data_IF_885935297571
#
_entry.id   IF_885935297571
#
_cell.length_a   1.000
_cell.length_b   1.000
_cell.length_c   1.000
_cell.angle_alpha   90.00
_cell.angle_beta   90.00
_cell.angle_gamma   90.00
#
_symmetry.space_group_name_H-M   'P 1'
#
loop_
_entity.id
_entity.type
_entity.pdbx_description
1 polymer ?
#
# COMPACT_ATOMS: atom_id res chain seq x y z
N UNK A 1 -27.38 -17.74 33.55
CA UNK A 1 -26.91 -18.02 31.92
C UNK A 1 -26.86 -17.15 31.33
N UNK A 2 -28.03 -16.35 31.04
CA UNK A 2 -28.11 -15.11 29.90
C UNK A 2 -26.85 -13.92 30.02
N UNK A 3 -26.41 -13.71 31.40
CA UNK A 3 -25.36 -12.70 31.19
C UNK A 3 -24.03 -13.10 31.13
N UNK A 4 -23.51 -14.39 31.41
CA UNK A 4 -22.34 -15.21 30.82
C UNK A 4 -22.50 -15.39 29.41
N UNK A 5 -23.56 -15.55 28.74
CA UNK A 5 -23.37 -15.52 27.65
C UNK A 5 -23.03 -13.94 27.05
N UNK A 6 -23.75 -13.17 26.75
CA UNK A 6 -23.87 -11.84 26.45
C UNK A 6 -22.62 -11.64 26.74
N UNK A 7 -21.44 -11.43 28.05
CA UNK A 7 -20.11 -11.01 28.25
C UNK A 7 -19.28 -12.14 27.39
N UNK A 8 -19.18 -12.98 26.76
CA UNK A 8 -18.52 -14.26 26.21
C UNK A 8 -19.05 -13.22 24.82
N UNK A 9 -19.60 -12.75 24.31
CA UNK A 9 -20.42 -12.42 23.31
C UNK A 9 -19.13 -10.91 22.79
N UNK A 10 -19.36 -10.30 23.84
CA UNK A 10 -18.69 -8.95 24.07
C UNK A 10 -17.02 -9.39 24.03
N UNK A 11 -16.59 -10.37 24.95
CA UNK A 11 -15.43 -10.15 24.44
C UNK A 11 -14.94 -10.90 23.66
N UNK A 12 -15.52 -11.97 22.77
CA UNK A 12 -14.97 -11.98 21.14
C UNK A 12 -15.38 -11.33 20.30
N UNK A 13 -16.16 -10.22 20.53
CA UNK A 13 -16.74 -9.17 19.73
C UNK A 13 -15.58 -8.37 19.61
N UNK A 14 -15.03 -8.12 20.58
CA UNK A 14 -13.64 -7.49 20.96
C UNK A 14 -12.72 -7.40 20.52
N UNK A 15 -12.31 -8.96 20.84
CA UNK A 15 -10.97 -9.67 20.13
C UNK A 15 -10.98 -9.44 18.57
N UNK A 16 -12.44 -10.04 17.91
CA UNK A 16 -12.37 -9.96 16.14
C UNK A 16 -12.52 -9.04 15.81
N UNK A 17 -12.73 -7.78 16.21
CA UNK A 17 -12.66 -6.25 15.76
C UNK A 17 -11.12 -5.82 16.16
N UNK A 18 -10.02 -6.23 16.88
CA UNK A 18 -8.87 -6.11 17.47
C UNK A 18 -8.00 -6.66 16.01
N UNK A 19 -8.71 -8.24 16.21
CA UNK A 19 -7.80 -9.13 14.82
C UNK A 19 -7.98 -8.18 13.59
N UNK A 20 -9.48 -8.30 12.90
CA UNK A 20 -9.62 -7.03 12.06
C UNK A 20 -8.89 -6.22 11.42
N UNK A 21 -8.83 -4.96 12.46
CA UNK A 21 -8.05 -3.50 12.44
C UNK A 21 -6.59 -3.82 12.16
N UNK A 22 -5.80 -5.10 13.02
CA UNK A 22 -4.13 -5.45 12.63
C UNK A 22 -4.14 -6.08 11.46
N UNK A 23 -4.55 -6.57 10.65
CA UNK A 23 -4.75 -7.24 9.83
C UNK A 23 -5.09 -6.51 8.46
N UNK A 24 -5.66 -5.09 8.80
CA UNK A 24 -5.86 -4.23 7.42
C UNK A 24 -4.85 -3.34 7.59
N UNK A 25 -4.24 -3.10 8.78
CA UNK A 25 -2.70 -2.55 9.15
C UNK A 25 -2.12 -3.20 8.30
N UNK A 26 -1.58 -4.41 8.10
CA UNK A 26 -0.91 -5.59 7.30
C UNK A 26 -0.92 -5.46 6.28
N UNK A 27 -2.35 -4.98 5.78
CA UNK A 27 -2.11 -5.15 4.51
C UNK A 27 -2.06 -3.94 3.44
N UNK A 28 -2.26 -2.59 4.66
CA UNK A 28 -1.66 -1.16 4.16
C UNK A 28 -0.43 -1.36 3.88
N UNK A 29 0.23 -1.83 4.89
CA UNK A 29 1.61 -1.85 5.01
C UNK A 29 2.63 -2.76 4.09
N UNK A 30 2.28 -3.87 3.48
CA UNK A 30 2.59 -4.88 2.54
C UNK A 30 2.51 -3.93 1.49
N UNK A 31 0.87 -3.38 0.84
CA UNK A 31 1.04 -2.64 -0.43
C UNK A 31 2.04 -1.36 -0.44
N UNK A 32 2.48 -0.75 0.85
CA UNK A 32 3.25 0.68 0.59
C UNK A 32 4.53 -0.05 0.37
N UNK A 33 4.63 -1.14 1.15
CA UNK A 33 6.03 -1.84 1.08
C UNK A 33 6.26 -2.45 -0.80
N UNK A 34 5.35 -2.55 -1.00
CA UNK A 34 5.41 -2.93 -2.89
C UNK A 34 5.30 -2.19 -3.95
N UNK A 35 4.75 -0.53 -3.14
CA UNK A 35 4.33 0.60 -3.98
C UNK A 35 6.16 0.77 -3.67
N UNK A 36 6.68 1.13 -2.62
CA UNK A 36 8.68 1.29 -2.69
C UNK A 36 9.12 0.81 -3.65
N UNK A 37 8.85 -0.68 -3.60
CA UNK A 37 9.39 -1.82 -4.01
C UNK A 37 9.75 -1.05 -6.17
N UNK A 38 8.35 -1.22 -6.08
CA UNK A 38 7.62 -1.05 -7.61
C UNK A 38 8.26 0.68 -8.11
N UNK A 39 8.68 1.95 -7.42
CA UNK A 39 9.19 2.83 -7.47
C UNK A 39 10.84 2.94 -7.82
N UNK A 40 11.29 1.76 -6.97
CA UNK A 40 12.63 1.65 -6.77
C UNK A 40 13.44 0.86 -7.86
N UNK A 41 12.48 -0.19 -8.39
CA UNK A 41 12.71 -0.76 -9.77
C UNK A 41 12.32 -0.07 -11.15
N UNK A 42 11.59 0.70 -11.43
CA UNK A 42 11.22 1.42 -12.47
C UNK A 42 12.60 2.78 -12.52
N UNK A 43 12.91 3.28 -11.26
CA UNK A 43 13.81 3.88 -11.27
C UNK A 43 14.74 3.60 -11.24
N UNK A 44 15.75 2.18 -11.55
CA UNK A 44 16.28 1.83 -11.95
C UNK A 44 16.96 1.37 -13.38
N UNK A 45 15.78 0.88 -14.05
CA UNK A 45 15.99 0.84 -15.18
C UNK A 45 15.73 2.03 -16.14
N UNK A 46 15.16 3.37 -15.90
CA UNK A 46 15.65 4.29 -16.33
C UNK A 46 16.82 4.92 -16.28
N UNK A 47 17.13 5.00 -14.76
CA UNK A 47 18.67 4.98 -14.49
C UNK A 47 19.50 4.81 -15.02
N UNK A 48 20.02 3.72 -15.06
CA UNK A 48 21.05 2.70 -15.53
C UNK A 48 20.46 2.26 -16.79
N UNK A 49 19.29 2.05 -17.53
CA UNK A 49 19.18 1.63 -18.73
C UNK A 49 19.12 2.70 -20.11
N UNK A 50 19.23 3.87 -19.52
CA UNK A 50 18.58 5.08 -20.23
C UNK A 50 17.57 4.85 -21.28
N UNK A 51 16.42 3.85 -20.59
CA UNK A 51 15.41 3.54 -21.45
C UNK A 51 14.21 4.53 -21.47
N UNK A 52 13.48 4.19 -22.31
CA UNK A 52 11.96 4.91 -22.02
C UNK A 52 11.47 4.49 -21.19
N UNK A 53 9.96 5.42 -21.00
CA UNK A 53 9.53 4.85 -19.98
C UNK A 53 8.44 3.28 -20.53
N UNK A 54 8.48 3.28 -21.19
CA UNK A 54 7.63 1.94 -21.51
C UNK A 54 8.35 0.79 -21.91
N UNK A 55 9.70 0.92 -21.86
CA UNK A 55 11.15 -0.24 -21.93
C UNK A 55 11.36 -0.40 -20.30
N UNK A 56 11.25 0.64 -19.98
CA UNK A 56 11.19 0.38 -18.06
C UNK A 56 10.48 0.08 -17.55
N UNK A 57 8.84 0.27 -18.13
CA UNK A 57 8.46 -0.94 -17.37
C UNK A 57 7.97 -2.28 -17.90
N UNK A 58 8.37 -2.49 -19.08
CA UNK A 58 8.59 -3.45 -19.48
C UNK A 58 9.57 -4.35 -18.92
N UNK A 59 10.99 -3.80 -18.76
CA UNK A 59 12.21 -4.06 -18.01
C UNK A 59 12.04 -5.08 -16.46
N UNK A 60 11.00 -3.63 -15.66
CA UNK A 60 10.83 -3.81 -14.50
C UNK A 60 9.68 -5.10 -13.95
N UNK A 61 8.94 -5.59 -15.11
CA UNK A 61 8.03 -5.91 -14.89
C UNK A 61 8.44 -7.65 -14.56
N UNK A 62 9.83 -8.18 -15.57
CA UNK A 62 10.14 -9.22 -15.41
C UNK A 62 11.00 -9.56 -13.56
N UNK A 63 11.01 -8.34 -13.24
CA UNK A 63 11.39 -8.32 -11.53
C UNK A 63 10.39 -8.89 -10.38
N UNK A 64 8.67 -8.44 -10.88
CA UNK A 64 7.91 -8.51 -10.09
C UNK A 64 7.23 -9.89 -10.41
N UNK A 65 6.04 -10.51 -9.48
CA UNK A 65 4.75 -11.12 -9.54
C UNK A 65 3.83 -10.85 -9.24
N UNK A 66 3.03 -12.04 -9.65
CA UNK A 66 1.21 -11.63 -9.34
C UNK A 66 0.67 -10.40 -9.80
N UNK A 67 -0.11 -9.53 -9.32
CA UNK A 67 -0.86 -8.46 -9.50
C UNK A 67 -0.09 -7.36 -9.92
N UNK A 68 1.14 -7.06 -9.23
CA UNK A 68 2.05 -6.17 -9.40
C UNK A 68 3.01 -6.17 -10.73
N UNK A 69 3.17 -7.25 -11.25
CA UNK A 69 3.39 -7.68 -12.97
C UNK A 69 2.91 -7.41 -13.55
N UNK A 70 1.45 -7.86 -13.44
CA UNK A 70 0.47 -7.52 -14.12
C UNK A 70 0.26 -6.04 -14.63
N UNK A 71 0.31 -5.33 -13.63
CA UNK A 71 0.43 -4.16 -13.58
C UNK A 71 0.77 -2.98 -14.42
N UNK A 72 2.42 -3.67 -14.21
CA UNK A 72 3.34 -2.97 -15.32
C UNK A 72 2.97 -3.76 -16.61
N UNK A 73 2.92 -4.76 -16.91
CA UNK A 73 2.87 -5.79 -18.12
C UNK A 73 1.64 -4.75 -18.95
N UNK A 74 0.32 -4.43 -17.92
CA UNK A 74 -0.79 -3.83 -18.90
C UNK A 74 -0.57 -2.49 -18.71
N UNK A 75 0.07 -1.74 -18.14
CA UNK A 75 0.87 -0.42 -18.06
C UNK A 75 1.24 -0.30 -19.80
N UNK A 76 2.89 -0.65 -19.91
CA UNK A 76 3.06 -0.78 -20.84
C UNK A 76 2.29 -1.24 -22.34
N UNK A 77 1.66 -2.15 -22.60
CA UNK A 77 0.41 -2.72 -23.52
C UNK A 77 0.14 -1.44 -23.49
N UNK A 78 -0.97 -0.57 -22.97
CA UNK A 78 -1.64 0.53 -23.34
C UNK A 78 -0.77 2.00 -23.77
N UNK A 79 0.54 1.93 -23.23
CA UNK A 79 1.39 2.80 -23.84
C UNK A 79 1.63 2.29 -25.29
N UNK A 80 1.60 1.47 -25.47
CA UNK A 80 2.31 0.69 -26.99
C UNK A 80 0.47 0.81 -27.96
N UNK A 81 -0.57 0.80 -27.35
CA UNK A 81 -1.78 0.81 -28.54
C UNK A 81 -2.10 2.51 -28.75
N UNK A 82 -1.19 3.51 -27.91
CA UNK A 82 -1.36 4.85 -28.18
C UNK A 82 -2.98 5.14 -28.39
N UNK A 83 -3.83 4.91 -27.49
CA UNK A 83 -5.23 5.57 -27.39
C UNK A 83 -5.57 7.34 -27.55
N UNK A 84 -4.26 7.94 -27.62
CA UNK A 84 -3.87 9.27 -27.43
C UNK A 84 -4.75 9.63 -25.61
N UNK A 85 -4.41 8.62 -24.96
CA UNK A 85 -4.96 9.18 -23.77
C UNK A 85 -3.70 9.57 -22.91
N UNK A 86 -3.73 10.23 -21.76
CA UNK A 86 -2.18 10.89 -20.91
C UNK A 86 -1.50 9.54 -20.31
N UNK A 87 -0.80 9.36 -20.35
CA UNK A 87 -0.12 8.28 -19.13
C UNK A 87 -0.32 8.19 -17.92
N UNK A 88 -0.79 9.59 -16.82
CA UNK A 88 -1.36 9.02 -15.81
C UNK A 88 -2.36 8.88 -15.96
N UNK A 89 -3.41 8.61 -16.95
CA UNK A 89 -4.82 7.67 -17.43
C UNK A 89 -4.93 6.34 -17.29
N UNK A 90 -3.57 6.00 -18.26
CA UNK A 90 -3.47 4.76 -18.79
C UNK A 90 -3.26 4.31 -16.70
N UNK A 91 -1.54 4.90 -16.66
CA UNK A 91 -1.45 4.51 -15.24
C UNK A 91 -2.45 4.29 -14.03
N UNK A 92 -3.18 5.29 -13.75
CA UNK A 92 -4.50 5.10 -12.95
C UNK A 92 -5.37 3.50 -12.66
N UNK A 93 -6.00 3.63 -14.69
CA UNK A 93 -7.01 2.67 -14.82
C UNK A 93 -6.19 1.37 -14.64
N UNK A 94 -4.85 1.37 -14.97
CA UNK A 94 -4.04 0.08 -14.91
C UNK A 94 -3.89 -0.42 -13.08
N UNK A 95 -3.45 0.61 -12.73
CA UNK A 95 -3.23 -0.07 -10.73
C UNK A 95 -5.12 0.03 -10.41
N UNK A 96 -6.04 0.65 -11.09
CA UNK A 96 -7.24 0.27 -10.71
C UNK A 96 -7.84 -0.82 -10.93
N UNK A 97 -7.46 -1.28 -11.89
CA UNK A 97 -7.63 -2.91 -12.37
C UNK A 97 -6.74 -4.00 -11.48
N UNK A 98 -5.47 -3.49 -11.50
CA UNK A 98 -5.05 -4.71 -11.02
C UNK A 98 -4.16 -4.69 -9.46
N UNK A 99 -4.32 -3.58 -8.69
CA UNK A 99 -3.69 -3.30 -7.73
C UNK A 99 -5.14 -3.22 -6.57
N UNK A 100 -4.93 -3.80 -5.79
CA UNK A 100 -5.87 -3.57 -4.34
C UNK A 100 -5.44 -2.32 -3.75
N UNK A 101 -5.66 -1.32 -4.13
CA UNK A 101 -5.57 0.30 -3.57
C UNK A 101 -6.34 0.88 -2.09
N UNK A 102 -7.56 -0.04 -1.94
CA UNK A 102 -8.56 -0.14 -1.09
C UNK A 102 -8.25 -0.13 0.36
N UNK A 103 -7.09 -0.65 0.46
CA UNK A 103 -6.09 -1.00 1.87
C UNK A 103 -5.33 0.35 1.83
N UNK A 104 -5.32 1.87 1.01
CA UNK A 104 -4.32 2.41 1.36
C UNK A 104 -5.74 3.73 1.56
N UNK A 105 -4.85 4.56 2.67
CA UNK A 105 -5.72 5.91 2.64
C UNK A 105 -5.93 6.51 1.48
N UNK A 106 -6.55 7.96 1.67
CA UNK A 106 -7.41 8.45 0.54
C UNK A 106 -5.51 8.84 -0.07
N UNK A 107 -4.71 9.74 1.04
CA UNK A 107 -3.47 10.40 0.70
C UNK A 107 -2.74 9.80 0.15
N UNK A 108 -2.23 8.33 0.74
CA UNK A 108 -1.26 7.48 -0.16
C UNK A 108 -1.73 7.20 -1.68
N UNK A 109 -2.73 7.05 -1.68
CA UNK A 109 -3.38 6.29 -3.04
C UNK A 109 -3.42 7.77 -3.66
N UNK A 110 -3.92 9.08 -3.51
CA UNK A 110 -3.13 10.14 -4.51
C UNK A 110 -2.45 10.59 -4.70
N UNK A 111 -1.43 10.29 -3.57
CA UNK A 111 0.35 10.22 -4.12
C UNK A 111 0.76 9.54 -4.76
N UNK A 112 0.48 7.96 -5.20
CA UNK A 112 0.35 6.90 -5.90
C UNK A 112 0.23 7.67 -7.62
N UNK A 113 -0.92 8.01 -7.28
CA UNK A 113 -1.77 8.44 -8.82
C UNK A 113 -0.51 9.62 -9.09
N UNK A 114 -0.44 10.63 -8.69
CA UNK A 114 0.38 11.67 -8.78
C UNK A 114 1.76 11.60 -9.44
N UNK A 115 2.44 9.98 -8.82
CA UNK A 115 3.41 9.47 -9.86
C UNK A 115 3.46 9.54 -11.09
N UNK A 116 2.02 8.58 -11.37
CA UNK A 116 1.74 8.37 -12.75
C UNK A 116 1.29 9.53 -14.03
N UNK A 117 0.93 10.62 -13.31
CA UNK A 117 0.39 12.07 -13.47
C UNK A 117 1.77 12.68 -14.11
N UNK A 118 2.43 12.77 -12.97
CA UNK A 118 4.01 13.65 -13.45
C UNK A 118 5.07 13.16 -14.32
N UNK A 119 5.14 11.46 -13.88
CA UNK A 119 5.72 11.00 -14.95
C UNK A 119 5.86 10.82 -16.98
N UNK A 120 4.44 11.31 -16.93
CA UNK A 120 3.91 11.84 -18.39
C UNK A 120 4.51 12.59 -18.89
N UNK A 121 4.89 13.91 -18.45
CA UNK A 121 5.49 14.76 -18.60
C UNK A 121 6.60 15.47 -18.19
N UNK A 122 7.54 14.98 -17.40
CA UNK A 122 8.72 14.78 -16.96
C UNK A 122 9.88 14.42 -18.09
N UNK A 123 10.85 15.38 -18.40
CA UNK A 123 11.90 14.93 -19.00
C UNK A 123 13.13 14.37 -17.92
N UNK A 124 13.49 12.85 -18.82
CA UNK A 124 14.49 12.20 -18.08
C UNK A 124 15.07 12.68 -16.15
N UNK A 125 15.83 13.31 -16.00
CA UNK A 125 16.15 14.11 -14.97
C UNK A 125 15.01 14.50 -14.13
N UNK A 126 14.27 14.82 -14.38
CA UNK A 126 13.22 15.63 -13.58
C UNK A 126 12.10 14.21 -12.88
N UNK A 127 12.02 12.92 -13.94
CA UNK A 127 11.45 11.97 -13.42
C UNK A 127 12.50 11.17 -12.72
N UNK A 128 13.65 11.38 -12.48
CA UNK A 128 14.44 10.22 -11.53
C UNK A 128 14.49 11.08 -10.30
N UNK A 129 14.57 12.59 -10.43
CA UNK A 129 14.26 13.22 -8.88
C UNK A 129 12.77 12.68 -8.05
N UNK A 130 12.12 12.99 -8.96
CA UNK A 130 10.66 12.60 -8.76
C UNK A 130 10.49 11.57 -8.23
N UNK A 131 10.85 10.58 -8.79
CA UNK A 131 11.08 9.17 -7.66
C UNK A 131 11.67 9.55 -6.70
N UNK A 132 12.86 9.83 -6.49
CA UNK A 132 13.93 9.44 -5.48
C UNK A 132 13.05 10.70 -4.22
N UNK A 133 12.07 11.52 -4.41
CA UNK A 133 11.58 12.17 -3.71
C UNK A 133 10.09 11.17 -2.94
N UNK A 134 9.44 10.55 -3.89
CA UNK A 134 8.23 9.87 -3.72
C UNK A 134 9.08 8.00 -3.01
N UNK A 135 10.13 8.20 -3.30
CA UNK A 135 11.00 6.62 -2.81
C UNK A 135 11.16 7.33 -0.90
N UNK A 136 11.72 8.33 -0.88
CA UNK A 136 12.00 9.05 0.64
C UNK A 136 10.24 9.15 1.14
N UNK A 137 9.21 9.74 0.40
CA UNK A 137 7.92 10.02 0.94
C UNK A 137 7.37 8.59 1.83
N UNK A 138 7.42 7.71 0.40
CA UNK A 138 7.04 6.10 0.65
C UNK A 138 7.69 5.46 2.77
N UNK A 139 8.70 5.70 2.08
CA UNK A 139 9.65 5.30 3.62
C UNK A 139 9.47 5.25 4.51
N UNK A 140 9.23 6.73 4.50
CA UNK A 140 9.12 7.52 5.45
C UNK A 140 7.79 7.24 6.25
N UNK A 141 6.46 7.28 5.00
CA UNK A 141 5.09 6.75 5.76
C UNK A 141 5.13 5.26 5.92
N UNK A 142 6.07 4.51 5.57
CA UNK A 142 6.25 2.81 6.08
C UNK A 142 6.62 2.56 7.59
N UNK A 143 7.60 3.35 8.19
CA UNK A 143 8.38 4.02 9.02
C UNK A 143 7.13 4.57 10.22
N UNK A 144 6.25 5.39 9.56
CA UNK A 144 5.55 5.93 10.87
C UNK A 144 3.92 4.51 11.23
N UNK A 145 4.11 4.17 9.71
CA UNK A 145 2.52 2.98 10.22
C UNK A 145 3.55 1.97 10.93
N UNK A 146 5.14 1.57 10.60
CA UNK A 146 5.49 0.90 11.31
C UNK A 146 5.59 1.25 13.06
N UNK A 147 6.09 1.91 13.49
CA UNK A 147 4.99 3.01 14.67
C UNK A 147 3.81 2.63 15.55
N UNK A 148 3.32 3.07 14.22
CA UNK A 148 1.48 2.91 15.45
C UNK A 148 1.26 1.49 15.34
N UNK A 149 1.82 0.91 14.14
CA UNK A 149 1.47 -0.34 14.60
C UNK A 149 1.93 -1.28 15.91
N UNK A 150 2.82 -1.03 16.40
CA UNK A 150 3.53 -1.10 17.75
C UNK A 150 2.83 -0.69 18.92
N UNK A 151 2.33 0.31 18.79
CA UNK A 151 1.93 1.07 19.72
C UNK A 151 0.82 0.54 19.90
N UNK A 152 -0.62 0.79 18.94
CA UNK A 152 -1.49 0.09 18.86
C UNK A 152 -1.88 -1.16 19.16
N UNK A 153 -1.00 -2.32 19.03
CA UNK A 153 -0.56 -3.58 19.43
C UNK A 153 -0.27 -3.73 21.01
N UNK A 154 0.48 -2.73 21.13
CA UNK A 154 0.74 -3.05 22.67
C UNK A 154 -0.33 -2.57 23.62
N UNK A 155 -1.46 -1.41 23.42
CA UNK A 155 -2.41 -0.41 24.01
C UNK A 155 -3.92 -1.88 23.10
N UNK A 156 -4.10 -2.72 22.22
CA UNK A 156 -5.05 -3.57 22.40
C UNK A 156 -4.42 -4.84 23.23
N UNK A 157 -3.43 -4.84 23.18
CA UNK A 157 -3.02 -6.26 24.59
C UNK A 157 -3.19 -5.37 25.73
N UNK A 158 -2.58 -4.46 26.44
CA UNK A 158 -3.00 -4.12 27.38
C UNK A 158 -4.64 -3.75 27.77
N UNK A 159 -5.21 -3.26 26.99
CA UNK A 159 -6.54 -3.41 27.04
C UNK A 159 -7.93 -4.76 27.57
N UNK A 160 -7.12 -5.18 26.50
CA UNK A 160 -7.35 -7.19 26.65
C UNK A 160 -7.05 -7.42 27.55
N UNK A 161 -5.86 -7.27 27.96
CA UNK A 161 -5.95 -8.03 29.72
C UNK A 161 -6.79 -7.38 31.05
N UNK A 162 -6.61 -5.67 31.09
CA UNK A 162 -7.37 -4.84 32.13
C UNK A 162 -8.67 -5.36 31.56
N UNK A 163 -9.52 -5.20 30.77
CA UNK A 163 -10.53 -5.80 30.66
C UNK A 163 -11.16 -6.74 31.00
N UNK A 164 -10.23 -8.08 30.65
CA UNK A 164 -10.52 -9.41 30.92
C UNK A 164 -10.62 -9.40 32.76
N UNK A 165 -9.52 -8.46 33.22
CA UNK A 165 -9.35 -8.72 35.05
C UNK A 165 -10.42 -7.86 35.40
N UNK A 166 -11.52 -6.70 35.02
CA UNK A 166 -12.24 -6.12 35.21
C UNK A 166 -13.24 -6.46 35.46
N UNK A 167 -13.50 -7.54 34.21
CA UNK A 167 -14.45 -8.68 33.80
C UNK A 167 -14.49 -9.57 34.85
N UNK A 168 -13.72 -10.06 35.48
CA UNK A 168 -13.52 -11.08 36.50
C UNK A 168 -13.43 -10.40 37.63
N UNK A 169 -13.00 -9.70 38.13
CA UNK A 169 -13.44 -8.94 39.45
C UNK A 169 -15.08 -8.48 39.62
N UNK A 170 -15.81 -7.89 38.32
CA UNK A 170 -16.99 -7.02 38.44
C UNK A 170 -17.73 -9.04 38.61
N UNK A 171 -17.62 -9.96 38.60
CA UNK A 171 -18.46 -11.16 38.58
C UNK A 171 -17.96 -11.69 39.53
N UNK A 172 -17.16 -11.88 40.40
CA UNK A 172 -17.30 -12.25 41.49
C UNK A 172 -17.95 -11.55 42.88
#
# INVERSE_FOLDING_TARGET
MLRTVGLCVIVISGIGCGFAMSNELGRRKKMMEMILRMIILLRGEIRYGNKSLYDAFTGASGKLEGKYREFFILTAQKMKENTGDSFGTIFRESAGKCLDLDCLSQEERDRFYSLGDQLGYLGLDMQLKQMDLMEKETEYAIRELRKDFCEKRKLYRSMGILGGIFVAVFFW
#
